data_IF_320752828290
#
_entry.id   IF_320752828290
#
_cell.length_a   1.000
_cell.length_b   1.000
_cell.length_c   1.000
_cell.angle_alpha   90.00
_cell.angle_beta   90.00
_cell.angle_gamma   90.00
#
_symmetry.space_group_name_H-M   'P 1'
#
loop_
_entity.id
_entity.type
_entity.pdbx_description
1 polymer ?
#
# COMPACT_ATOMS: atom_id res chain seq x y z
N UNK A 1 -5.12 -5.27 24.31
CA UNK A 1 -5.30 -4.74 23.11
C UNK A 1 -5.19 -2.78 23.26
N UNK A 2 -6.57 -2.59 24.32
CA UNK A 2 -7.06 -1.17 23.92
C UNK A 2 -6.14 -0.68 24.18
N UNK A 3 -5.34 -0.91 25.89
CA UNK A 3 -4.44 0.18 26.12
C UNK A 3 -3.21 0.18 25.46
N UNK A 4 -3.22 -0.92 24.33
CA UNK A 4 -1.60 -1.07 23.78
C UNK A 4 -1.87 -0.18 22.45
N UNK A 5 -3.23 -0.03 21.94
CA UNK A 5 -3.67 0.93 20.86
C UNK A 5 -3.37 2.62 21.38
N UNK A 6 -4.23 2.88 22.80
CA UNK A 6 -4.10 3.85 23.01
C UNK A 6 -2.52 4.50 23.21
N UNK A 7 -1.72 3.74 23.93
CA UNK A 7 -0.59 3.78 24.38
C UNK A 7 -0.26 4.12 22.94
N UNK A 8 0.29 3.67 21.20
CA UNK A 8 0.59 3.97 20.51
C UNK A 8 -0.30 5.37 19.65
N UNK A 9 -1.44 5.11 19.94
CA UNK A 9 -2.10 6.62 19.56
C UNK A 9 -1.72 8.28 20.33
N UNK A 10 -1.61 8.08 21.79
CA UNK A 10 -1.17 9.22 22.33
C UNK A 10 0.80 9.67 21.95
N UNK A 11 1.61 8.09 21.87
CA UNK A 11 2.72 7.99 21.29
C UNK A 11 3.22 8.73 20.11
N UNK A 12 1.80 8.51 18.88
CA UNK A 12 1.94 9.34 17.13
C UNK A 12 1.20 10.97 17.87
N UNK A 13 0.49 11.12 18.46
CA UNK A 13 0.39 12.48 18.77
C UNK A 13 1.70 12.85 19.33
N UNK A 14 2.12 12.55 20.27
CA UNK A 14 3.29 13.40 21.39
C UNK A 14 4.21 13.51 20.13
N UNK A 15 4.95 12.58 19.53
CA UNK A 15 5.67 12.68 18.32
C UNK A 15 5.50 13.46 17.08
N UNK A 16 4.26 13.87 16.91
CA UNK A 16 3.52 14.93 16.26
C UNK A 16 3.99 16.73 16.82
N UNK A 17 3.80 16.38 18.01
CA UNK A 17 3.61 18.28 18.87
C UNK A 17 4.94 18.11 18.87
N UNK A 18 6.32 17.41 19.27
CA UNK A 18 7.68 17.29 19.20
C UNK A 18 7.89 17.56 17.40
N UNK A 19 7.57 17.30 16.72
CA UNK A 19 8.71 17.19 15.39
C UNK A 19 8.33 17.42 14.35
N UNK A 20 6.39 18.12 14.27
CA UNK A 20 5.61 17.81 13.38
C UNK A 20 5.87 17.08 11.89
N UNK A 21 6.15 16.02 12.54
CA UNK A 21 6.52 15.18 11.27
C UNK A 21 6.49 13.46 11.94
N UNK A 22 6.13 12.43 11.48
CA UNK A 22 6.25 11.49 12.33
C UNK A 22 7.85 10.70 11.69
N UNK A 23 7.87 11.01 10.40
CA UNK A 23 9.34 10.93 9.61
C UNK A 23 9.17 9.24 9.24
N UNK A 24 10.53 8.64 9.64
CA UNK A 24 10.86 7.40 9.05
C UNK A 24 11.34 6.44 9.76
N UNK A 25 12.40 6.57 10.48
CA UNK A 25 13.06 6.20 11.80
C UNK A 25 13.04 6.67 13.10
N UNK A 26 13.05 6.88 14.24
CA UNK A 26 13.27 7.30 15.68
C UNK A 26 14.44 6.55 16.58
N UNK A 27 14.38 7.20 17.30
CA UNK A 27 15.75 6.87 18.59
C UNK A 27 15.24 6.46 19.22
N UNK A 28 15.75 4.77 19.49
CA UNK A 28 14.87 3.87 20.90
C UNK A 28 14.85 4.76 22.05
N UNK A 29 16.25 5.27 22.98
CA UNK A 29 16.22 5.85 23.78
C UNK A 29 15.27 6.81 23.97
N UNK A 30 15.24 7.70 22.83
CA UNK A 30 14.29 8.91 23.37
C UNK A 30 13.16 9.26 22.51
N UNK A 31 13.24 8.23 21.55
CA UNK A 31 12.05 8.17 21.20
C UNK A 31 11.47 9.69 19.67
N UNK A 32 13.42 10.06 19.61
CA UNK A 32 13.35 11.61 18.72
C UNK A 32 13.55 11.16 17.23
N UNK A 33 12.78 12.19 16.10
CA UNK A 33 11.98 11.54 14.78
C UNK A 33 14.23 11.69 14.41
N UNK A 34 14.43 10.66 13.80
CA UNK A 34 15.74 10.26 12.83
C UNK A 34 15.93 10.67 11.30
N UNK A 35 15.00 10.68 10.94
CA UNK A 35 15.00 10.91 9.37
C UNK A 35 13.29 11.85 8.86
N UNK A 36 13.52 12.90 8.86
CA UNK A 36 12.77 13.69 8.39
C UNK A 36 11.91 13.73 7.26
N UNK A 37 12.67 14.09 6.52
CA UNK A 37 12.04 14.11 5.05
C UNK A 37 11.69 12.98 3.99
N UNK A 38 10.52 12.87 4.70
CA UNK A 38 10.15 11.36 4.28
C UNK A 38 8.64 11.13 4.56
N UNK A 39 8.12 10.65 3.93
CA UNK A 39 5.91 10.75 4.19
C UNK A 39 5.54 9.11 4.62
N UNK A 40 7.28 8.42 5.36
CA UNK A 40 6.91 7.03 5.74
C UNK A 40 5.73 6.70 6.68
N UNK A 41 5.13 7.94 7.69
CA UNK A 41 4.63 8.20 8.75
C UNK A 41 2.65 8.12 8.16
N UNK A 42 3.06 8.12 6.84
CA UNK A 42 1.32 8.64 6.23
C UNK A 42 0.24 7.53 6.80
N UNK A 43 0.51 6.50 6.95
CA UNK A 43 -0.49 5.53 7.29
C UNK A 43 -1.22 6.29 9.14
N UNK A 44 -0.40 6.55 9.85
CA UNK A 44 -0.37 6.77 11.29
C UNK A 44 -1.79 7.36 11.32
N UNK A 45 -1.92 8.28 9.99
CA UNK A 45 -3.26 9.10 9.96
C UNK A 45 -4.68 8.10 9.47
N UNK A 46 -4.58 7.21 9.34
CA UNK A 46 -5.66 6.43 9.16
C UNK A 46 -5.82 5.76 10.74
N UNK A 47 -4.59 5.40 11.39
CA UNK A 47 -5.00 4.89 12.74
C UNK A 47 -5.59 5.53 13.58
N UNK A 48 -4.81 7.04 13.63
CA UNK A 48 -5.41 8.01 14.40
C UNK A 48 -7.01 8.40 13.98
N UNK A 49 -7.38 8.52 13.04
CA UNK A 49 -8.82 8.78 12.63
C UNK A 49 -9.94 7.71 13.80
N UNK A 50 -9.28 6.21 13.20
CA UNK A 50 -10.28 5.08 13.85
C UNK A 50 -9.95 5.37 15.26
N UNK A 51 -8.90 5.52 15.70
CA UNK A 51 -8.72 5.47 17.42
C UNK A 51 -9.66 6.71 17.94
N UNK A 52 -9.31 7.71 17.58
CA UNK A 52 -10.57 8.95 17.72
C UNK A 52 -11.72 8.89 17.84
N UNK A 53 -12.50 8.29 16.97
CA UNK A 53 -13.40 7.42 16.41
C UNK A 53 -13.77 6.20 17.86
N UNK A 54 -13.20 5.28 18.19
CA UNK A 54 -13.43 4.25 18.72
C UNK A 54 -12.86 4.71 20.03
N UNK A 55 -12.36 5.64 20.53
CA UNK A 55 -11.99 6.12 22.40
C UNK A 55 -12.69 7.62 22.17
N UNK A 56 -13.16 8.09 21.44
CA UNK A 56 -14.33 9.24 21.25
C UNK A 56 -13.07 10.45 21.91
N UNK A 57 -11.70 10.29 20.99
CA UNK A 57 -10.55 11.26 21.48
C UNK A 57 -10.37 12.39 20.37
N UNK A 58 -11.09 13.58 20.69
CA UNK A 58 -10.75 14.60 19.67
C UNK A 58 -9.53 14.72 19.14
N UNK A 59 -8.37 14.93 20.06
CA UNK A 59 -6.95 15.26 19.27
C UNK A 59 -6.24 14.22 18.65
N UNK A 60 -6.96 13.26 18.51
CA UNK A 60 -6.42 11.97 17.84
C UNK A 60 -6.41 12.10 16.38
N UNK A 61 -7.99 13.02 16.05
CA UNK A 61 -8.59 13.64 14.79
C UNK A 61 -7.74 14.44 14.37
N UNK A 62 -7.50 15.60 15.18
CA UNK A 62 -6.78 16.94 15.26
C UNK A 62 -5.62 16.77 14.07
N UNK A 63 -4.98 15.88 14.97
CA UNK A 63 -3.77 15.39 14.92
C UNK A 63 -3.41 14.93 13.40
N UNK A 64 -4.71 13.79 13.25
CA UNK A 64 -4.42 13.35 12.08
C UNK A 64 -5.07 14.22 10.95
N UNK A 65 -5.40 15.31 11.02
CA UNK A 65 -6.14 16.08 10.15
C UNK A 65 -4.78 17.40 9.77
N UNK A 66 -4.03 17.57 10.30
CA UNK A 66 -3.05 18.51 10.78
C UNK A 66 -1.56 17.68 9.89
N UNK A 67 -1.56 16.45 10.47
CA UNK A 67 -0.71 15.71 9.41
C UNK A 67 -0.98 15.13 7.97
N UNK A 68 -2.38 15.48 7.64
CA UNK A 68 -3.05 14.83 6.44
C UNK A 68 -2.57 16.00 5.52
N UNK A 69 -2.55 17.44 5.68
CA UNK A 69 -2.74 18.46 5.23
C UNK A 69 -0.99 18.38 5.05
N UNK A 70 -0.14 18.49 5.87
CA UNK A 70 1.28 17.65 5.66
C UNK A 70 1.92 17.23 4.56
N UNK A 71 1.46 15.94 4.78
CA UNK A 71 2.04 15.01 4.10
C UNK A 71 1.37 14.88 2.61
N UNK A 72 0.12 15.56 2.43
CA UNK A 72 -0.54 15.96 1.33
C UNK A 72 0.26 16.84 0.61
N UNK A 73 0.24 18.05 1.31
CA UNK A 73 1.16 19.61 0.64
C UNK A 73 2.14 19.28 0.54
N UNK A 74 2.98 18.41 1.24
CA UNK A 74 4.82 18.37 1.02
C UNK A 74 5.16 17.37 0.28
N UNK A 75 4.67 16.11 0.04
CA UNK A 75 4.56 15.12 -0.82
C UNK A 75 3.82 14.70 -1.67
N UNK A 76 2.68 14.49 -1.78
CA UNK A 76 1.94 14.27 -2.86
C UNK A 76 1.74 15.10 -3.55
N UNK A 77 1.78 16.05 -3.45
CA UNK A 77 1.72 17.58 -4.74
C UNK A 77 2.78 17.09 -5.60
N UNK A 78 3.38 16.85 -5.02
CA UNK A 78 5.57 16.83 -5.93
C UNK A 78 5.32 15.82 -6.22
N UNK A 79 4.54 14.94 -6.16
CA UNK A 79 4.41 13.12 -6.84
C UNK A 79 5.33 12.55 -5.91
N UNK A 80 5.93 12.67 -5.01
CA UNK A 80 7.18 12.22 -4.59
C UNK A 80 6.88 11.71 -3.05
N UNK A 81 5.99 10.60 -2.45
CA UNK A 81 6.10 9.81 -1.77
C UNK A 81 7.21 8.51 -1.16
N UNK A 82 7.15 8.50 -0.17
CA UNK A 82 8.76 7.56 -0.03
C UNK A 82 8.66 7.44 2.01
N UNK A 83 9.61 6.42 1.82
CA UNK A 83 9.65 5.60 3.47
C UNK A 83 8.59 4.28 3.78
N UNK A 84 7.81 3.98 3.11
CA UNK A 84 7.09 3.36 3.07
C UNK A 84 7.87 1.87 3.72
N UNK A 85 8.61 1.39 2.58
CA UNK A 85 9.39 0.18 3.61
C UNK A 85 10.76 0.82 3.77
N UNK A 86 10.72 0.14 5.09
CA UNK A 86 12.02 0.36 6.28
C UNK A 86 13.12 0.45 5.47
N UNK A 87 13.35 -0.28 3.84
CA UNK A 87 14.77 -0.37 3.73
C UNK A 87 15.34 0.78 2.63
N UNK A 88 14.08 1.78 1.97
CA UNK A 88 13.96 2.95 1.33
C UNK A 88 15.21 3.95 1.60
N UNK A 89 14.57 4.28 2.75
CA UNK A 89 14.68 5.56 3.57
C UNK A 89 13.91 6.82 2.76
N UNK A 90 14.61 7.72 1.62
CA UNK A 90 13.81 8.56 1.05
C UNK A 90 13.70 8.72 -0.58
N UNK A 91 13.90 7.42 -0.94
CA UNK A 91 13.59 7.12 -2.37
C UNK A 91 12.27 7.08 -2.51
N UNK A 92 11.21 7.59 -3.15
CA UNK A 92 10.37 7.24 -3.89
C UNK A 92 9.56 5.79 -3.70
N UNK A 93 8.15 5.70 -3.38
CA UNK A 93 8.06 4.06 -3.19
C UNK A 93 6.02 3.98 -3.43
N UNK A 94 5.65 3.16 -4.16
CA UNK A 94 4.31 2.74 -4.29
C UNK A 94 3.46 2.83 -2.88
N UNK A 95 4.25 2.02 -1.50
CA UNK A 95 3.27 1.79 -0.65
C UNK A 95 3.64 3.09 0.21
N UNK A 96 4.29 3.89 0.64
CA UNK A 96 3.65 5.35 0.87
C UNK A 96 2.68 6.01 0.22
N UNK A 97 2.90 5.50 -1.15
CA UNK A 97 1.58 6.54 -2.09
C UNK A 97 0.18 6.33 -1.32
N UNK A 98 -0.09 4.78 -1.34
CA UNK A 98 -1.22 3.73 -1.30
C UNK A 98 -2.05 4.20 0.27
N UNK A 99 -0.69 3.99 1.32
CA UNK A 99 -0.59 4.16 2.36
C UNK A 99 -1.51 6.28 2.89
N UNK A 100 -0.92 7.25 1.89
CA UNK A 100 -1.66 8.15 2.06
C UNK A 100 -2.94 7.92 1.56
N UNK A 101 -3.42 7.48 0.44
CA UNK A 101 -4.49 7.35 -0.26
C UNK A 101 -5.95 6.62 1.11
N UNK A 102 -5.31 5.84 1.40
CA UNK A 102 -5.61 5.07 2.29
C UNK A 102 -6.60 5.95 3.26
N UNK A 103 -5.37 7.13 3.70
CA UNK A 103 -5.05 7.78 5.44
C UNK A 103 -6.28 8.78 4.75
N UNK A 104 -6.47 9.58 3.29
CA UNK A 104 -7.30 10.72 3.11
C UNK A 104 -8.46 10.01 2.98
N UNK A 105 -8.85 8.38 2.45
CA UNK A 105 -10.18 7.59 2.08
C UNK A 105 -10.75 7.61 3.87
N UNK A 106 -9.54 7.23 4.86
CA UNK A 106 -10.28 6.79 6.32
C UNK A 106 -10.63 8.51 6.57
N UNK A 107 -10.09 9.24 6.50
CA UNK A 107 -10.84 11.00 7.03
C UNK A 107 -11.71 11.16 6.24
N UNK A 108 -12.16 10.86 4.85
CA UNK A 108 -13.53 10.89 4.70
C UNK A 108 -14.54 10.01 5.20
N UNK A 109 -14.22 9.29 5.30
CA UNK A 109 -15.26 8.40 5.98
C UNK A 109 -15.75 8.75 7.06
N UNK A 110 -14.37 9.20 8.25
CA UNK A 110 -15.01 9.63 9.45
C UNK A 110 -15.60 11.15 9.56
N UNK A 111 -15.45 11.74 8.36
CA UNK A 111 -15.34 13.33 8.60
C UNK A 111 -16.45 14.11 7.37
N UNK A 112 -16.82 12.90 6.33
CA UNK A 112 -17.74 13.49 5.29
C UNK A 112 -17.31 14.62 4.15
N UNK A 113 -15.73 15.15 4.98
CA UNK A 113 -14.77 16.26 4.16
C UNK A 113 -14.49 16.31 2.92
N UNK A 114 -15.15 16.68 1.88
CA UNK A 114 -14.42 16.97 0.56
C UNK A 114 -13.61 16.67 -0.17
N UNK A 115 -12.84 17.79 0.69
CA UNK A 115 -11.07 17.81 0.62
C UNK A 115 -10.48 16.39 0.55
N UNK A 116 -10.77 15.31 1.40
CA UNK A 116 -10.17 14.15 1.67
C UNK A 116 -10.39 13.31 0.72
N UNK A 117 -11.82 13.40 0.30
CA UNK A 117 -12.01 12.68 -1.19
C UNK A 117 -11.66 13.17 -2.14
N UNK A 118 -10.95 14.33 -2.70
CA UNK A 118 -10.12 14.78 -3.69
C UNK A 118 -8.93 14.34 -3.74
N UNK A 119 -8.12 14.76 -2.53
CA UNK A 119 -6.97 14.17 -2.07
C UNK A 119 -6.56 12.55 -2.31
N UNK A 120 -7.79 12.25 -1.90
CA UNK A 120 -7.47 10.60 -2.19
C UNK A 120 -7.67 9.76 -3.29
N UNK A 121 -8.23 10.99 -4.31
CA UNK A 121 -8.45 10.58 -5.55
C UNK A 121 -7.26 11.02 -6.18
N UNK A 122 -6.40 12.51 -6.08
CA UNK A 122 -5.14 12.16 -6.56
C UNK A 122 -4.19 11.44 -6.30
N UNK A 123 -4.37 11.16 -5.25
CA UNK A 123 -3.26 9.79 -4.55
C UNK A 123 -3.24 8.44 -5.53
N UNK A 124 -4.78 8.36 -5.69
CA UNK A 124 -4.88 7.38 -6.39
C UNK A 124 -4.19 7.21 -7.78
N UNK A 125 -4.66 8.60 -8.36
CA UNK A 125 -3.71 8.88 -9.99
C UNK A 125 -2.12 8.36 -9.59
N UNK A 126 -1.59 8.75 -8.54
CA UNK A 126 -0.48 8.56 -8.29
C UNK A 126 0.13 7.16 -8.05
N UNK A 127 -1.55 6.93 -7.28
CA UNK A 127 -0.50 5.10 -7.34
C UNK A 127 -0.53 4.08 -8.72
N UNK A 128 -1.92 4.72 -9.33
CA UNK A 128 -1.58 4.19 -10.85
C UNK A 128 -0.25 4.60 -11.86
N UNK A 129 0.43 5.65 -11.47
CA UNK A 129 1.98 5.12 -11.85
C UNK A 129 2.91 3.97 -11.39
N UNK A 130 2.21 3.55 -10.60
CA UNK A 130 3.48 2.74 -10.09
C UNK A 130 3.16 1.24 -10.66
N UNK A 131 2.34 1.12 -11.21
CA UNK A 131 0.93 0.13 -11.84
C UNK A 131 1.71 -0.54 -13.27
N UNK A 132 1.77 -1.26 -13.41
CA UNK A 132 2.46 -1.46 -14.80
C UNK A 132 1.41 -2.43 -15.55
N UNK A 133 0.87 -1.00 -16.66
CA UNK A 133 0.13 -1.28 -17.23
C UNK A 133 0.05 -2.02 -19.12
N UNK A 134 1.38 -2.36 -19.14
CA UNK A 134 1.32 -2.92 -20.20
C UNK A 134 1.72 -4.88 -19.80
N UNK A 135 1.33 -5.73 -20.82
CA UNK A 135 2.02 -7.31 -20.52
C UNK A 135 3.44 -7.06 -21.45
N UNK A 136 4.84 -7.54 -20.64
CA UNK A 136 6.05 -7.71 -21.14
C UNK A 136 6.52 -8.61 -20.80
N UNK A 137 7.45 -8.84 -21.69
CA UNK A 137 8.41 -10.35 -21.83
C UNK A 137 9.51 -10.61 -20.25
N UNK A 138 8.99 -11.72 -19.87
CA UNK A 138 9.79 -12.42 -18.78
C UNK A 138 11.14 -13.06 -19.61
N UNK A 139 11.80 -13.18 -19.08
CA UNK A 139 13.14 -13.82 -19.55
C UNK A 139 12.45 -15.27 -19.74
N UNK A 140 12.75 -16.37 -20.90
CA UNK A 140 12.23 -17.28 -20.58
C UNK A 140 13.05 -18.12 -19.92
N UNK A 141 13.97 -18.32 -19.05
CA UNK A 141 14.22 -19.05 -18.07
C UNK A 141 13.71 -18.76 -16.37
N UNK A 142 13.36 -17.75 -16.66
CA UNK A 142 12.30 -17.49 -15.33
C UNK A 142 11.32 -18.60 -15.16
N UNK A 143 11.04 -18.77 -13.62
CA UNK A 143 9.43 -19.69 -13.65
C UNK A 143 8.61 -19.39 -13.89
N UNK A 144 7.97 -18.07 -13.68
CA UNK A 144 6.83 -17.10 -14.10
C UNK A 144 6.63 -17.29 -15.66
N UNK A 145 7.83 -16.79 -16.26
CA UNK A 145 7.84 -17.35 -17.97
C UNK A 145 7.35 -18.62 -18.61
N UNK A 146 7.85 -19.52 -17.72
CA UNK A 146 7.21 -21.00 -18.10
C UNK A 146 5.95 -21.26 -17.58
N UNK A 147 5.06 -20.69 -16.82
CA UNK A 147 3.99 -20.82 -16.39
C UNK A 147 2.97 -19.66 -17.25
N UNK A 148 3.79 -18.89 -18.08
CA UNK A 148 3.15 -18.49 -19.27
C UNK A 148 2.54 -16.64 -18.37
N UNK A 149 2.88 -16.41 -16.84
CA UNK A 149 2.56 -15.06 -16.22
C UNK A 149 2.09 -14.05 -17.04
N UNK A 150 1.14 -13.28 -17.19
CA UNK A 150 0.67 -12.29 -17.01
C UNK A 150 1.09 -11.08 -16.38
N UNK A 151 1.86 -10.22 -16.23
CA UNK A 151 2.36 -9.57 -14.92
C UNK A 151 1.77 -7.92 -14.86
N UNK A 152 1.12 -7.47 -15.82
CA UNK A 152 -0.18 -6.36 -16.41
C UNK A 152 -0.92 -6.14 -15.08
N UNK A 153 -0.40 -5.44 -14.01
CA UNK A 153 -1.27 -5.06 -12.77
C UNK A 153 0.22 -5.41 -11.73
N UNK A 154 1.14 -5.65 -12.16
CA UNK A 154 2.39 -6.01 -10.82
C UNK A 154 2.66 -4.35 -10.27
N UNK A 155 2.54 -3.74 -9.43
CA UNK A 155 3.21 -2.61 -8.71
C UNK A 155 4.35 -2.78 -8.76
N UNK A 156 4.91 -1.59 -9.26
CA UNK A 156 6.71 -1.03 -8.81
C UNK A 156 7.13 -0.69 -7.82
N UNK A 157 7.40 -1.35 -6.96
CA UNK A 157 7.58 -1.49 -5.82
C UNK A 157 8.80 -0.08 -5.24
N UNK A 158 9.82 0.29 -5.75
CA UNK A 158 10.88 1.40 -5.37
C UNK A 158 11.47 1.45 -6.81
N UNK A 159 11.90 2.62 -6.94
CA UNK A 159 13.72 2.90 -7.64
C UNK A 159 14.82 1.53 -7.13
N UNK A 160 14.61 2.29 -5.93
CA UNK A 160 15.71 0.63 -5.15
C UNK A 160 15.59 -0.75 -4.79
N UNK A 161 14.12 -1.08 -5.10
CA UNK A 161 14.01 -1.86 -4.89
C UNK A 161 14.11 -2.54 -6.00
N UNK A 162 13.44 -2.17 -7.17
CA UNK A 162 14.10 -2.32 -8.60
C UNK A 162 13.22 -3.92 -9.58
N UNK A 163 11.83 -3.88 -8.82
CA UNK A 163 10.88 -4.86 -8.92
C UNK A 163 9.63 -4.59 -8.99
N UNK A 164 8.97 -5.26 -9.52
CA UNK A 164 7.25 -4.99 -9.42
C UNK A 164 7.37 -6.15 -8.71
N UNK A 165 5.69 -5.71 -7.83
CA UNK A 165 5.71 -6.81 -6.49
C UNK A 165 4.52 -7.19 -6.81
N UNK A 166 3.79 -8.08 -6.15
CA UNK A 166 1.77 -8.67 -6.25
C UNK A 166 1.36 -7.77 -5.57
N UNK A 167 0.70 -6.28 -6.09
CA UNK A 167 0.04 -6.09 -4.96
C UNK A 167 1.19 -4.52 -4.44
N UNK A 168 0.40 -3.79 -3.68
CA UNK A 168 0.83 -2.72 -2.72
C UNK A 168 1.25 -3.41 -1.49
N UNK A 169 2.67 -3.05 -1.32
CA UNK A 169 2.90 -3.94 -0.11
C UNK A 169 2.84 -3.87 1.14
N UNK A 170 2.30 -4.98 2.07
CA UNK A 170 1.34 -4.96 3.27
C UNK A 170 -0.06 -3.89 3.01
N UNK A 171 -0.54 -4.00 1.92
CA UNK A 171 -1.92 -3.35 1.55
C UNK A 171 -2.68 -4.39 0.41
N UNK A 172 -4.15 -4.19 1.15
CA UNK A 172 -5.15 -4.62 -0.16
C UNK A 172 -5.29 -3.59 -1.18
N UNK A 173 -5.29 -2.51 -1.26
CA UNK A 173 -5.82 -1.70 -2.21
C UNK A 173 -6.89 -1.31 -2.45
N UNK A 174 -7.81 -1.84 -0.80
CA UNK A 174 -9.21 -1.38 -0.57
C UNK A 174 -9.62 0.15 -0.77
N UNK A 175 -8.89 0.81 -0.83
CA UNK A 175 -8.75 2.53 -1.19
C UNK A 175 -9.67 2.66 -2.35
N UNK A 176 -8.88 2.02 -3.14
CA UNK A 176 -9.02 1.53 -5.12
C UNK A 176 -10.98 1.23 -4.72
N UNK A 177 -11.18 0.05 -4.21
CA UNK A 177 -12.54 -0.44 -4.01
C UNK A 177 -13.34 0.74 -3.55
N UNK A 178 -13.23 1.50 -2.44
CA UNK A 178 -13.90 2.12 -1.96
C UNK A 178 -13.83 3.40 -2.53
N UNK A 179 -13.02 4.16 -3.41
CA UNK A 179 -13.25 5.39 -4.20
C UNK A 179 -13.86 4.76 -5.93
N UNK A 180 -14.11 3.83 -6.25
CA UNK A 180 -14.89 3.42 -7.27
C UNK A 180 -16.70 3.42 -6.59
N UNK A 181 -16.88 2.72 -5.06
CA UNK A 181 -18.04 2.68 -4.36
C UNK A 181 -18.56 4.25 -4.28
N UNK A 182 -17.59 5.15 -4.00
CA UNK A 182 -18.35 6.39 -3.80
C UNK A 182 -18.53 7.20 -4.73
N UNK A 183 -17.58 6.91 -5.92
CA UNK A 183 -17.36 8.21 -7.04
C UNK A 183 -18.41 7.52 -8.56
N UNK A 184 -18.67 6.16 -8.57
CA UNK A 184 -18.63 5.21 -9.49
C UNK A 184 -17.79 4.94 -10.89
N UNK A 185 -16.87 5.82 -10.27
CA UNK A 185 -15.88 5.76 -11.86
C UNK A 185 -15.08 4.46 -11.71
N UNK A 186 -15.45 3.72 -12.59
CA UNK A 186 -15.28 2.37 -12.82
C UNK A 186 -13.16 2.46 -13.19
N UNK A 187 -12.61 3.04 -13.13
CA UNK A 187 -11.03 2.65 -13.35
C UNK A 187 -9.92 2.86 -12.23
N UNK A 188 -11.32 2.94 -11.21
CA UNK A 188 -10.91 2.34 -9.99
C UNK A 188 -11.07 1.05 -9.95
N UNK A 189 -11.87 0.60 -10.19
CA UNK A 189 -12.48 -0.70 -10.01
C UNK A 189 -11.70 -1.60 -11.11
N UNK A 190 -11.32 -1.31 -12.20
CA UNK A 190 -10.60 -1.84 -13.27
C UNK A 190 -8.81 -1.86 -13.15
N UNK A 191 -8.48 -0.82 -12.21
CA UNK A 191 -6.68 -1.04 -12.04
C UNK A 191 -6.98 -2.19 -10.51
N UNK A 192 -7.42 -1.70 -9.79
CA UNK A 192 -7.75 -2.95 -8.61
C UNK A 192 -7.99 -4.07 -9.05
N UNK A 193 -8.60 -4.46 -10.16
CA UNK A 193 -8.57 -5.72 -10.57
C UNK A 193 -7.39 -6.21 -11.56
N UNK A 194 -6.40 -5.48 -12.19
CA UNK A 194 -5.20 -5.71 -12.67
C UNK A 194 -4.22 -6.11 -11.47
N UNK A 195 -4.43 -5.22 -10.23
CA UNK A 195 -3.52 -5.27 -9.35
C UNK A 195 -3.51 -6.96 -8.59
N UNK A 196 -4.93 -7.33 -8.30
CA UNK A 196 -5.52 -8.32 -8.20
C UNK A 196 -4.88 -9.69 -8.75
N UNK A 197 -5.24 -9.52 -9.98
CA UNK A 197 -4.93 -10.51 -10.78
C UNK A 197 -3.08 -10.37 -11.56
N UNK A 198 -2.37 -9.58 -10.97
CA UNK A 198 -1.00 -9.99 -11.36
C UNK A 198 -0.89 -10.58 -10.07
N UNK A 199 -0.96 -10.13 -8.62
CA UNK A 199 -0.92 -11.23 -7.33
C UNK A 199 -1.09 -12.24 -7.55
N UNK A 200 -2.17 -12.86 -8.39
CA UNK A 200 -2.50 -14.25 -8.50
C UNK A 200 -1.60 -15.22 -9.72
N UNK A 201 -1.06 -14.10 -11.02
CA UNK A 201 0.11 -14.45 -11.29
C UNK A 201 0.79 -15.14 -10.30
N UNK A 202 1.68 -14.53 -9.93
CA UNK A 202 2.70 -14.59 -8.44
C UNK A 202 2.49 -16.00 -7.82
N UNK A 203 1.23 -16.92 -7.75
CA UNK A 203 1.46 -17.88 -7.19
C UNK A 203 1.73 -18.56 -7.49
N UNK A 204 2.88 -19.68 -7.21
CA UNK A 204 3.47 -21.05 -7.44
C UNK A 204 2.63 -21.80 -7.39
N UNK A 205 2.65 -22.96 -8.21
CA UNK A 205 2.21 -24.36 -7.95
C UNK A 205 2.41 -25.04 -6.28
N UNK A 206 3.43 -24.63 -5.78
CA UNK A 206 3.45 -24.74 -4.31
C UNK A 206 2.67 -23.91 -3.25
N UNK A 207 1.86 -23.30 -3.62
CA UNK A 207 1.49 -22.31 -2.83
C UNK A 207 2.52 -20.58 -2.70
N UNK A 208 3.46 -20.64 -2.88
CA UNK A 208 4.31 -19.99 -2.38
C UNK A 208 4.06 -18.72 -3.25
N UNK A 209 3.92 -17.11 -2.99
CA UNK A 209 4.35 -15.98 -3.86
C UNK A 209 5.15 -15.54 -4.19
N UNK A 210 5.37 -15.19 -5.20
CA UNK A 210 6.32 -14.16 -5.72
C UNK A 210 6.83 -13.31 -5.40
N UNK A 211 7.60 -12.73 -4.73
CA UNK A 211 7.68 -11.16 -4.74
C UNK A 211 8.34 -10.29 -5.46
N UNK A 212 9.45 -10.88 -6.21
CA UNK A 212 9.80 -10.06 -7.19
C UNK A 212 8.64 -10.84 -8.46
N UNK A 213 7.77 -9.96 -9.12
CA UNK A 213 7.44 -10.59 -10.23
C UNK A 213 8.58 -10.07 -11.66
N UNK A 214 8.94 -9.06 -11.16
CA UNK A 214 9.84 -8.85 -12.49
C UNK A 214 11.23 -8.35 -12.55
N UNK A 215 11.78 -9.31 -13.25
CA UNK A 215 13.22 -9.46 -13.34
C UNK A 215 13.94 -7.96 -13.46
N UNK A 216 14.42 -6.77 -12.80
CA UNK A 216 14.79 -5.99 -13.44
C UNK A 216 16.59 -5.43 -13.12
N UNK A 217 17.16 -6.93 -12.45
CA UNK A 217 18.45 -6.92 -12.06
C UNK A 217 18.95 -8.78 -12.24
N UNK A 218 20.53 -9.21 -12.67
CA UNK A 218 20.75 -10.66 -12.02
C UNK A 218 20.96 -11.11 -11.08
N UNK A 219 20.54 -10.17 -9.81
CA UNK A 219 20.25 -10.94 -9.02
C UNK A 219 18.72 -11.39 -8.21
N UNK A 220 18.22 -10.60 -8.57
CA UNK A 220 16.33 -11.37 -9.34
C UNK A 220 16.03 -12.27 -9.47
N UNK A 221 16.88 -12.70 -10.55
CA UNK A 221 17.11 -14.30 -10.66
C UNK A 221 17.82 -15.17 -9.54
N UNK A 222 17.94 -14.70 -9.06
CA UNK A 222 18.31 -15.57 -7.55
C UNK A 222 17.17 -16.49 -6.79
N UNK A 223 16.10 -15.67 -7.07
CA UNK A 223 15.11 -16.07 -6.37
C UNK A 223 14.49 -17.03 -7.41
N UNK A 224 14.64 -17.45 -8.09
CA UNK A 224 14.87 -18.65 -9.46
C UNK A 224 13.49 -19.53 -8.69
N UNK A 225 12.73 -19.11 -8.30
CA UNK A 225 11.64 -20.17 -7.94
C UNK A 225 11.30 -19.75 -6.45
N UNK A 226 12.63 -19.50 -5.72
CA UNK A 226 12.61 -19.57 -4.01
C UNK A 226 11.23 -18.41 -3.70
N UNK A 227 11.33 -17.43 -4.90
CA UNK A 227 10.07 -16.27 -4.51
C UNK A 227 10.31 -15.46 -3.22
N UNK A 228 11.31 -15.10 -2.91
CA UNK A 228 11.74 -14.31 -2.01
C UNK A 228 11.37 -15.12 -0.16
N UNK A 229 11.64 -14.60 0.68
CA UNK A 229 11.50 -15.31 1.67
C UNK A 229 9.80 -14.69 2.03
N UNK A 230 8.77 -15.36 1.75
CA UNK A 230 7.54 -15.34 2.09
C UNK A 230 7.08 -14.60 3.58
N UNK A 231 6.14 -13.99 3.41
CA UNK A 231 5.47 -12.86 4.96
C UNK A 231 4.43 -11.83 3.83
N UNK A 232 4.80 -10.82 3.14
CA UNK A 232 4.53 -9.21 2.59
C UNK A 232 3.71 -10.15 1.42
N UNK A 233 4.13 -10.86 0.80
CA UNK A 233 2.86 -11.18 -0.76
C UNK A 233 1.96 -11.89 -0.04
N UNK A 234 1.49 -12.68 1.24
CA UNK A 234 0.97 -13.66 1.32
C UNK A 234 0.20 -12.67 2.38
N UNK A 235 0.73 -11.79 3.08
CA UNK A 235 -0.23 -10.86 3.99
C UNK A 235 -1.36 -9.87 2.89
N UNK A 236 -0.14 -9.62 1.24
CA UNK A 236 -1.51 -8.92 0.34
C UNK A 236 -2.31 -9.66 0.01
N UNK A 237 -2.31 -11.25 -0.06
CA UNK A 237 -3.74 -11.56 -0.79
C UNK A 237 -4.80 -12.02 0.48
N UNK A 238 -4.39 -12.18 1.92
CA UNK A 238 -4.79 -12.46 2.97
C UNK A 238 -5.82 -11.12 3.28
N UNK A 239 -5.10 -10.08 3.11
CA UNK A 239 -5.99 -8.73 3.42
C UNK A 239 -6.53 -8.15 1.88
N UNK A 240 -6.47 -8.51 0.88
CA UNK A 240 -7.38 -8.42 -0.73
C UNK A 240 -8.67 -9.53 -0.51
N UNK A 241 -8.33 -10.75 0.20
CA UNK A 241 -9.47 -11.49 0.55
C UNK A 241 -10.13 -10.93 1.42
N UNK A 242 -9.60 -10.59 2.75
CA UNK A 242 -10.58 -9.68 3.86
C UNK A 242 -11.34 -8.56 3.46
N UNK A 243 -10.51 -7.77 2.99
CA UNK A 243 -11.20 -6.35 2.84
C UNK A 243 -11.81 -5.79 1.45
N UNK A 244 -11.97 -6.98 0.51
CA UNK A 244 -12.37 -6.36 -0.68
C UNK A 244 -13.07 -8.01 -0.97
N UNK A 245 -14.58 -7.81 -1.05
CA UNK A 245 -15.91 -7.86 -1.67
C UNK A 245 -15.66 -9.00 -3.16
N UNK A 246 -15.67 -10.12 -2.83
CA UNK A 246 -15.66 -10.99 -4.48
C UNK A 246 -14.49 -11.19 -4.97
N UNK A 247 -13.41 -10.76 -3.84
CA UNK A 247 -11.80 -11.56 -4.36
C UNK A 247 -11.57 -12.71 -3.06
N UNK A 248 -11.83 -13.86 -3.92
CA UNK A 248 -10.73 -14.96 -3.08
C UNK A 248 -9.80 -15.79 -3.62
N UNK A 249 -8.97 -16.06 -3.01
CA UNK A 249 -7.46 -17.24 -3.11
C UNK A 249 -7.81 -18.37 -3.63
N UNK A 250 -7.99 -19.07 -4.50
CA UNK A 250 -8.07 -20.23 -4.90
C UNK A 250 -6.40 -21.12 -5.22
N UNK A 251 -5.91 -21.79 -4.15
CA UNK A 251 -4.76 -22.03 -3.95
C UNK A 251 -4.53 -23.47 -5.07
N UNK A 252 -5.69 -24.08 -5.02
CA UNK A 252 -5.45 -25.56 -5.47
C UNK A 252 -5.45 -25.65 -7.22
N UNK A 253 -5.85 -24.62 -7.80
CA UNK A 253 -5.68 -23.77 -9.19
C UNK A 253 -4.60 -22.63 -9.73
N UNK A 254 -4.09 -22.14 -8.07
CA UNK A 254 -2.88 -21.02 -8.47
C UNK A 254 -3.59 -19.84 -9.00
N UNK A 255 -4.81 -19.54 -9.12
CA UNK A 255 -5.12 -18.18 -9.40
C UNK A 255 -6.25 -17.95 -8.24
N UNK A 256 -6.17 -16.34 -8.52
CA UNK A 256 -6.76 -15.52 -7.76
C UNK A 256 -8.34 -15.01 -8.74
N UNK A 257 -9.18 -15.18 -8.24
CA UNK A 257 -10.50 -14.68 -8.78
C UNK A 257 -10.92 -13.45 -8.00
N UNK A 258 -10.77 -12.33 -8.73
CA UNK A 258 -11.58 -10.89 -7.97
C UNK A 258 -12.93 -10.58 -9.12
N UNK A 259 -13.67 -9.79 -8.41
CA UNK A 259 -14.65 -9.16 -9.23
C UNK A 259 -15.70 -9.79 -10.15
N UNK A 260 -14.99 -10.69 -11.02
CA UNK A 260 -15.98 -11.40 -12.07
C UNK A 260 -17.66 -11.70 -12.25
N UNK A 261 -17.72 -11.53 -10.83
CA UNK A 261 -19.61 -11.37 -10.62
C UNK A 261 -20.13 -10.79 -9.60
N UNK A 262 -19.03 -9.59 -8.69
CA UNK A 262 -19.98 -8.25 -8.30
C UNK A 262 -20.41 -7.36 -9.59
N UNK A 263 -21.45 -7.51 -10.18
CA UNK A 263 -22.32 -6.54 -10.77
C UNK A 263 -23.32 -5.23 -9.69
#
# INVERSE_FOLDING_TARGET
>A
WERDVRSLADAFVDTWRRFGTWGNYVQVETGDVAVYNTSGGAMAIAGLTLAAEYFSHPDYLATAREAADFYYDDFATVGFTSGGCGDILQNSDSETAVALATSMITLYEATGEQVYLERARDLAHLCATWVVSFPYRLPSDTPLARLGANLMGAVWASPQNKHGAPGFCTQSGDVLFKLYRITGDELYAELLRDVIHAHAEGIQPNGKITERLTYCDADSRGSRGDGGKTGWNETNGALMALEIPGVYIRTDLGRCYAFDHVK
#
